data_IF_697399750961
#
_entry.id   IF_697399750961
#
_cell.length_a   1.000
_cell.length_b   1.000
_cell.length_c   1.000
_cell.angle_alpha   90.00
_cell.angle_beta   90.00
_cell.angle_gamma   90.00
#
_symmetry.space_group_name_H-M   'P 1'
#
loop_
_entity.id
_entity.type
_entity.pdbx_description
1 polymer ?
#
# COMPACT_ATOMS: atom_id res chain seq x y z
N UNK A 1 10.84 -7.26 10.52
CA UNK A 1 10.42 -8.69 9.66
C UNK A 1 9.30 -8.37 8.95
N UNK A 2 8.65 -8.50 7.95
CA UNK A 2 7.57 -8.25 7.30
C UNK A 2 7.05 -9.65 8.05
N UNK A 3 5.67 -9.46 8.84
CA UNK A 3 5.64 -10.96 9.27
C UNK A 3 4.34 -11.89 9.15
N UNK A 4 4.05 -11.27 7.33
CA UNK A 4 2.55 -11.71 6.72
C UNK A 4 3.21 -11.88 5.37
N UNK A 5 4.24 -12.03 4.82
CA UNK A 5 4.11 -11.83 3.49
C UNK A 5 2.70 -12.44 2.66
N UNK A 6 2.53 -13.52 3.21
CA UNK A 6 1.63 -14.51 2.60
C UNK A 6 -0.01 -13.38 2.29
N UNK A 7 -0.12 -12.96 3.76
CA UNK A 7 -1.64 -12.12 3.31
C UNK A 7 -1.06 -10.62 2.56
N UNK A 8 0.13 -9.83 2.69
CA UNK A 8 0.46 -8.64 1.85
C UNK A 8 0.37 -9.39 0.34
N UNK A 9 1.03 -10.43 -0.39
CA UNK A 9 0.91 -11.19 -1.53
C UNK A 9 -0.42 -11.31 -1.89
N UNK A 10 -1.71 -11.62 -1.01
CA UNK A 10 -2.96 -11.99 -1.59
C UNK A 10 -3.42 -10.83 -1.76
N UNK A 11 -3.25 -9.50 -0.98
CA UNK A 11 -3.50 -8.55 -1.65
C UNK A 11 -2.81 -7.87 -2.71
N UNK A 12 -2.15 -8.71 -3.46
CA UNK A 12 -1.45 -8.21 -4.64
C UNK A 12 -0.14 -7.07 -4.70
N UNK A 13 0.15 -6.90 -2.78
CA UNK A 13 1.17 -6.64 -3.14
C UNK A 13 2.58 -7.20 -2.65
N UNK A 14 3.20 -7.34 -4.15
CA UNK A 14 4.27 -7.90 -4.08
C UNK A 14 6.09 -7.50 -3.57
N UNK A 15 5.40 -5.48 -3.62
CA UNK A 15 6.50 -5.02 -3.12
C UNK A 15 6.45 -4.04 -2.13
N UNK A 16 6.74 -4.16 -0.66
CA UNK A 16 6.49 -2.91 0.13
C UNK A 16 7.30 -2.10 -0.16
N UNK A 17 7.03 -0.46 0.55
CA UNK A 17 6.01 -0.06 1.45
C UNK A 17 4.58 -0.40 0.13
N UNK A 18 3.63 -0.52 0.10
CA UNK A 18 2.80 -0.10 -0.03
C UNK A 18 1.11 0.41 0.96
N UNK A 19 0.37 1.07 -0.05
CA UNK A 19 -0.67 1.67 0.50
C UNK A 19 -2.08 1.33 -0.15
N UNK A 20 -2.72 0.81 0.70
CA UNK A 20 -4.21 0.22 0.01
C UNK A 20 -5.06 1.37 0.82
N UNK A 21 -6.48 1.58 -0.01
CA UNK A 21 -7.37 2.50 0.58
C UNK A 21 -8.71 2.12 -0.07
N UNK A 22 -9.63 1.82 0.61
CA UNK A 22 -11.18 1.16 0.09
C UNK A 22 -11.15 -0.23 -0.87
N UNK A 23 -10.09 -1.14 0.06
CA UNK A 23 -10.26 -2.41 -0.48
C UNK A 23 -9.42 -2.34 -2.37
N UNK A 24 -8.90 -1.27 -2.52
CA UNK A 24 -8.11 -1.07 -3.64
C UNK A 24 -6.76 -0.39 -3.47
N UNK A 25 -5.75 -1.35 -3.80
CA UNK A 25 -3.95 -0.37 -3.60
C UNK A 25 -4.03 0.41 -4.28
N UNK A 26 -3.24 1.56 -3.86
CA UNK A 26 -3.09 2.93 -4.33
C UNK A 26 -1.39 3.04 -4.77
N UNK A 27 -0.63 2.72 -3.71
CA UNK A 27 0.62 2.19 -4.33
C UNK A 27 1.49 1.34 -3.75
N UNK A 28 2.47 1.09 -4.35
CA UNK A 28 3.52 -0.41 -4.11
C UNK A 28 5.07 -0.04 -4.67
N UNK A 29 5.83 -0.13 -3.43
CA UNK A 29 6.80 -0.10 -3.95
C UNK A 29 7.99 1.72 -3.35
N UNK A 30 6.80 1.99 -3.43
CA UNK A 30 6.90 3.81 -2.94
C UNK A 30 6.62 4.27 -2.14
N UNK A 31 6.86 5.10 -1.23
CA UNK A 31 6.74 6.00 -0.56
C UNK A 31 5.78 7.33 -0.88
N UNK A 32 4.81 7.42 -0.92
CA UNK A 32 3.83 8.55 -1.31
C UNK A 32 4.56 9.83 -0.36
N UNK A 33 4.61 11.13 -0.82
CA UNK A 33 4.66 12.22 -0.42
C UNK A 33 2.91 12.57 0.20
N UNK A 34 3.01 12.94 1.56
CA UNK A 34 1.99 13.79 2.77
C UNK A 34 0.61 14.14 1.40
N UNK A 35 0.80 15.03 0.71
CA UNK A 35 0.44 15.91 -0.28
C UNK A 35 -0.73 15.05 -0.55
N UNK A 36 -0.35 13.62 -1.78
CA UNK A 36 -1.21 12.99 -2.44
C UNK A 36 -1.58 11.83 -1.33
N UNK A 37 -0.93 11.41 -0.17
CA UNK A 37 -1.81 10.92 0.81
C UNK A 37 -3.21 11.44 1.04
N UNK A 38 -3.48 13.07 1.08
CA UNK A 38 -4.21 13.59 1.76
C UNK A 38 -5.10 13.82 0.38
N UNK A 39 -5.07 13.65 -0.75
CA UNK A 39 -5.88 13.79 -2.22
C UNK A 39 -6.41 12.33 -2.15
N UNK A 40 -5.56 11.26 -1.52
CA UNK A 40 -6.49 9.71 -1.49
C UNK A 40 -7.61 9.53 -0.41
N UNK A 41 -7.41 10.27 0.73
CA UNK A 41 -8.11 10.30 2.00
C UNK A 41 -9.35 11.87 1.88
N UNK A 42 -9.46 11.88 0.90
CA UNK A 42 -10.69 12.82 1.05
C UNK A 42 -12.03 12.17 0.55
#
# INVERSE_FOLDING_TARGET
MIEDITEISERGVMVTPALAIDSETKAKGEVLDPEKIKELLK
#
